data_IF_581386423665
#
_entry.id   IF_581386423665
#
_cell.length_a   1.000
_cell.length_b   1.000
_cell.length_c   1.000
_cell.angle_alpha   90.00
_cell.angle_beta   90.00
_cell.angle_gamma   90.00
#
_symmetry.space_group_name_H-M   'P 1'
#
loop_
_entity.id
_entity.type
_entity.pdbx_description
1 polymer ?
#
# COMPACT_ATOMS: atom_id res chain seq x y z
N UNK A 1 4.74 13.82 1.17
CA UNK A 1 3.95 12.73 1.92
C UNK A 1 3.23 12.17 0.57
N UNK A 2 2.06 13.11 0.01
CA UNK A 2 1.31 12.40 -0.86
C UNK A 2 1.42 11.87 -2.24
N UNK A 3 2.96 12.37 -2.82
CA UNK A 3 3.41 11.60 -3.68
C UNK A 3 3.94 9.93 -3.49
N UNK A 4 4.55 10.40 -2.53
CA UNK A 4 5.16 8.61 -1.68
C UNK A 4 3.56 7.67 -1.62
N UNK A 5 2.66 8.29 -1.46
CA UNK A 5 1.53 7.64 -1.64
C UNK A 5 1.04 6.84 -3.03
N UNK A 6 0.99 7.83 -3.94
CA UNK A 6 0.66 8.43 -5.21
C UNK A 6 1.52 6.63 -6.07
N UNK A 7 2.68 6.62 -5.30
CA UNK A 7 3.28 4.51 -6.30
C UNK A 7 2.65 3.90 -5.71
N UNK A 8 1.37 3.93 -4.56
CA UNK A 8 0.44 2.25 -4.91
C UNK A 8 -0.18 2.54 -5.81
N UNK A 9 -1.06 3.38 -6.62
CA UNK A 9 -2.22 3.61 -7.74
C UNK A 9 -1.62 2.35 -8.79
N UNK A 10 -0.55 2.56 -9.27
CA UNK A 10 0.03 1.05 -10.25
C UNK A 10 -0.72 -0.01 -9.56
N UNK A 11 -0.08 -0.32 -8.54
CA UNK A 11 -1.07 -1.50 -7.65
C UNK A 11 -2.69 -1.55 -7.28
N UNK A 12 -2.95 -0.57 -7.30
CA UNK A 12 -4.63 -0.23 -6.51
C UNK A 12 -5.69 -0.14 -7.65
N UNK A 13 -4.77 -0.31 -9.30
CA UNK A 13 -5.43 0.39 -10.15
C UNK A 13 -5.83 -1.18 -10.51
N UNK A 14 -5.27 -2.17 -10.01
CA UNK A 14 -5.33 -3.29 -10.55
C UNK A 14 -6.69 -4.49 -9.78
N UNK A 15 -7.52 -4.55 -10.51
CA UNK A 15 -8.99 -5.44 -9.96
C UNK A 15 -8.73 -6.92 -8.97
N UNK A 16 -7.52 -7.30 -9.20
CA UNK A 16 -6.98 -7.99 -7.86
C UNK A 16 -6.12 -7.50 -6.91
N UNK A 17 -5.77 -6.31 -6.13
CA UNK A 17 -4.98 -6.09 -5.83
C UNK A 17 -5.05 -6.90 -4.10
N UNK A 18 -6.26 -7.45 -4.06
CA UNK A 18 -6.90 -7.65 -2.50
C UNK A 18 -6.92 -9.12 -2.19
N UNK A 19 -6.16 -9.74 -3.75
CA UNK A 19 -6.47 -11.00 -3.96
C UNK A 19 -5.54 -12.10 -3.13
N UNK A 20 -4.05 -11.34 -2.48
CA UNK A 20 -2.97 -12.32 -2.46
C UNK A 20 -2.40 -12.80 -3.86
N UNK A 21 -2.41 -12.55 -5.26
CA UNK A 21 -1.82 -13.38 -5.92
C UNK A 21 -0.22 -12.55 -6.43
N UNK A 22 0.52 -13.93 -6.14
CA UNK A 22 1.87 -13.50 -6.28
C UNK A 22 2.34 -12.21 -7.15
N UNK A 23 1.86 -12.10 -8.20
CA UNK A 23 1.94 -11.20 -9.56
C UNK A 23 1.84 -9.18 -8.92
N UNK A 24 0.53 -9.80 -7.51
CA UNK A 24 -0.12 -8.57 -6.98
C UNK A 24 0.66 -7.77 -5.87
N UNK A 25 0.95 -8.92 -5.30
CA UNK A 25 2.34 -8.84 -4.14
C UNK A 25 3.72 -8.62 -4.50
N UNK A 26 3.98 -8.69 -5.53
CA UNK A 26 5.49 -8.20 -6.26
C UNK A 26 5.46 -6.77 -6.62
N UNK A 27 3.97 -6.19 -7.33
CA UNK A 27 3.85 -5.40 -7.47
C UNK A 27 3.32 -4.46 -6.22
N UNK A 28 2.97 -4.12 -5.60
CA UNK A 28 2.83 -3.95 -4.01
C UNK A 28 4.44 -3.89 -3.05
N UNK A 29 5.22 -4.23 -3.49
CA UNK A 29 6.65 -4.32 -2.92
C UNK A 29 7.53 -3.48 -3.38
N UNK A 30 7.29 -3.72 -4.75
CA UNK A 30 7.45 -2.34 -5.73
C UNK A 30 7.18 -1.21 -5.20
N UNK A 31 5.95 -0.87 -4.95
CA UNK A 31 5.44 0.46 -5.03
C UNK A 31 5.90 0.86 -3.26
N UNK A 32 6.35 0.10 -2.85
CA UNK A 32 6.50 0.15 -0.90
C UNK A 32 7.40 0.88 -1.40
N UNK A 33 8.93 0.22 -1.89
CA UNK A 33 10.20 0.28 -2.47
C UNK A 33 10.46 1.96 -2.77
N UNK A 34 9.65 1.88 -3.99
CA UNK A 34 9.52 3.45 -4.38
C UNK A 34 8.95 4.26 -3.41
N UNK A 35 7.98 3.82 -2.67
CA UNK A 35 7.35 5.15 -1.78
C UNK A 35 8.47 5.11 -0.63
N UNK A 36 9.36 4.36 0.20
CA UNK A 36 10.21 4.69 1.31
C UNK A 36 11.53 5.55 0.21
N UNK A 37 11.79 5.37 -1.09
CA UNK A 37 12.70 6.05 -1.19
C UNK A 37 12.23 7.46 -1.52
N UNK A 38 11.06 7.63 -1.54
CA UNK A 38 10.18 9.05 -1.73
C UNK A 38 10.65 10.05 -0.77
N UNK A 39 9.83 8.87 0.12
CA UNK A 39 9.73 9.45 1.54
C UNK A 39 9.88 7.94 2.76
N UNK A 40 10.80 7.90 3.60
CA UNK A 40 11.44 7.39 4.27
C UNK A 40 10.35 6.87 5.74
N UNK A 41 10.06 8.05 5.85
CA UNK A 41 9.25 8.32 7.74
C UNK A 41 7.57 7.90 6.82
N UNK A 42 6.89 7.38 5.85
CA UNK A 42 6.10 7.03 5.43
C UNK A 42 5.44 6.34 6.64
N UNK A 43 4.13 7.11 7.07
CA UNK A 43 2.94 6.60 8.13
C UNK A 43 2.36 5.06 7.31
N UNK A 44 2.33 3.88 8.43
CA UNK A 44 1.04 2.68 7.72
C UNK A 44 -0.05 2.86 7.96
N UNK A 45 -0.56 3.78 8.74
CA UNK A 45 -1.94 4.17 9.14
C UNK A 45 -1.95 5.07 7.76
N UNK A 46 -1.48 6.36 7.07
CA UNK A 46 -1.57 6.78 6.21
C UNK A 46 -1.60 6.36 5.10
N UNK A 47 -0.70 5.01 4.77
CA UNK A 47 -1.46 4.44 3.49
C UNK A 47 -2.56 3.64 3.71
N UNK A 48 -3.13 3.17 5.12
CA UNK A 48 -4.00 2.87 5.02
C UNK A 48 -5.55 3.05 4.43
N UNK A 49 -5.26 5.10 5.38
CA UNK A 49 -6.09 5.67 4.60
C UNK A 49 -6.12 6.28 3.31
N UNK A 50 -4.82 5.83 2.72
CA UNK A 50 -5.30 6.25 1.43
C UNK A 50 -5.60 5.12 0.69
N UNK A 51 -5.18 3.94 0.94
CA UNK A 51 -6.04 2.62 -0.26
C UNK A 51 -7.66 2.88 0.21
N UNK A 52 -8.16 3.10 1.69
CA UNK A 52 -9.41 3.36 1.66
C UNK A 52 -10.17 4.19 0.40
N UNK A 53 -9.70 5.79 1.34
CA UNK A 53 -10.46 6.57 0.12
C UNK A 53 -10.04 6.68 -1.49
N UNK A 54 -8.83 6.07 -2.18
CA UNK A 54 -8.90 5.70 -3.12
C UNK A 54 -10.06 4.30 -3.81
N UNK A 55 -10.15 3.31 -2.82
CA UNK A 55 -10.97 2.50 -3.83
C UNK A 55 -12.07 2.69 -3.75
N UNK A 56 -12.52 3.65 -2.32
CA UNK A 56 -13.98 4.05 -1.93
C UNK A 56 -14.84 5.21 -3.42
N UNK A 57 -13.17 5.74 -4.31
CA UNK A 57 -13.62 6.75 -5.08
C UNK A 57 -13.40 6.43 -6.69
N UNK A 58 -12.83 5.09 -6.69
CA UNK A 58 -12.44 4.73 -8.34
C UNK A 58 -13.43 3.07 -8.47
N UNK A 59 -13.45 2.42 -7.36
CA UNK A 59 -14.42 1.02 -7.49
C UNK A 59 -14.29 0.09 -5.80
N UNK A 60 -15.53 0.78 -5.85
CA UNK A 60 -16.28 0.09 -4.44
C UNK A 60 -16.12 -0.88 -3.76
N UNK A 61 -15.46 -1.08 -2.79
CA UNK A 61 -15.91 -3.09 -2.32
C UNK A 61 -16.51 -2.51 -1.02
N UNK A 62 -17.18 -3.93 -0.35
CA UNK A 62 -17.57 -3.87 0.89
C UNK A 62 -17.14 -3.19 1.66
N UNK A 63 -17.84 -2.43 2.88
CA UNK A 63 -16.78 -1.81 3.84
C UNK A 63 -15.98 -2.32 4.71
N UNK A 64 -16.42 -3.61 5.10
CA UNK A 64 -16.14 -4.06 5.80
C UNK A 64 -14.56 -5.10 5.59
N UNK A 65 -14.62 -5.36 4.54
CA UNK A 65 -13.94 -6.08 3.11
C UNK A 65 -12.36 -4.69 3.28
N UNK A 66 -13.22 -3.89 2.61
CA UNK A 66 -12.24 -2.99 2.27
C UNK A 66 -11.11 -2.40 3.67
N UNK A 67 -11.63 -2.15 4.94
CA UNK A 67 -11.23 -2.16 6.01
C UNK A 67 -10.06 -2.94 6.58
N UNK A 68 -10.38 -3.84 6.27
CA UNK A 68 -9.56 -5.70 6.68
C UNK A 68 -8.51 -5.17 5.68
N UNK A 69 -8.85 -5.40 4.01
CA UNK A 69 -7.65 -5.44 3.41
C UNK A 69 -6.89 -4.15 3.40
N UNK A 70 -7.26 -2.89 3.69
CA UNK A 70 -6.34 -1.70 4.03
C UNK A 70 -5.16 -1.58 4.93
N UNK A 71 -5.90 -2.68 6.47
CA UNK A 71 -5.16 -3.05 7.28
C UNK A 71 -3.80 -4.04 7.13
N UNK A 72 -4.38 -5.02 6.32
CA UNK A 72 -3.53 -6.05 6.26
C UNK A 72 -2.45 -5.33 5.39
N UNK A 73 -2.44 -4.34 4.46
CA UNK A 73 -2.03 -3.73 3.63
C UNK A 73 -0.54 -3.15 4.30
N UNK A 74 -1.53 -2.23 5.12
CA UNK A 74 -1.01 -1.61 5.84
C UNK A 74 0.23 -1.73 6.91
N UNK A 75 0.02 -2.89 7.38
CA UNK A 75 0.98 -3.83 8.46
C UNK A 75 2.03 -4.48 7.48
N UNK A 76 1.70 -4.92 6.33
CA UNK A 76 2.71 -5.19 5.82
C UNK A 76 3.60 -4.32 5.11
N UNK A 77 3.49 -3.21 5.21
CA UNK A 77 4.41 -1.98 4.31
C UNK A 77 5.30 -1.18 6.02
N UNK A 78 4.61 -1.44 7.16
CA UNK A 78 5.04 -1.05 8.37
C UNK A 78 6.23 -2.14 7.97
N UNK A 79 6.34 -3.46 8.02
CA UNK A 79 7.21 -4.46 7.94
C UNK A 79 8.67 -4.25 6.77
N UNK A 80 8.24 -3.83 5.65
CA UNK A 80 8.82 -3.77 4.37
C UNK A 80 9.91 -2.39 4.43
N UNK A 81 8.86 -1.55 5.39
CA UNK A 81 9.41 -0.31 5.96
C UNK A 81 10.85 0.08 6.63
N UNK A 82 10.29 -0.59 7.68
CA UNK A 82 11.00 -0.91 9.05
C UNK A 82 12.41 -1.86 7.96
N UNK A 83 12.17 -3.06 7.54
CA UNK A 83 13.45 -3.60 6.71
C UNK A 83 14.17 -3.04 5.81
N UNK A 84 13.87 -1.89 5.09
CA UNK A 84 14.38 -0.94 3.95
C UNK A 84 15.24 0.02 5.31
N UNK A 85 15.16 0.44 6.50
CA UNK A 85 15.20 1.43 7.28
C UNK A 85 16.49 0.39 7.70
N UNK A 86 16.08 -0.42 8.04
CA UNK A 86 17.29 -1.12 9.17
C UNK A 86 18.50 -1.64 8.34
N UNK A 87 18.36 -1.54 6.72
CA UNK A 87 19.67 -1.67 6.45
C UNK A 87 20.21 -0.54 4.94
N UNK A 88 18.95 0.35 5.70
CA UNK A 88 19.92 1.53 4.75
C UNK A 88 19.24 1.77 2.96
N UNK A 89 18.57 0.95 2.64
CA UNK A 89 17.86 0.91 1.29
C UNK A 89 17.26 1.97 0.82
#
# INVERSE_FOLDING_TARGET
MDKALEKFNTWLNRSTWYTGHPIDEEVFYKCAYAAHKEYKHLDAGRLRDYIEEYVNNNSPLDEGFLQNKAEDYAMKFETVSEFLSANKL
#
